data_IF_925989148866
#
_entry.id   IF_925989148866
#
_cell.length_a   1.000
_cell.length_b   1.000
_cell.length_c   1.000
_cell.angle_alpha   90.00
_cell.angle_beta   90.00
_cell.angle_gamma   90.00
#
_symmetry.space_group_name_H-M   'P 1'
#
loop_
_entity.id
_entity.type
_entity.pdbx_description
1 polymer ?
#
# COMPACT_ATOMS: atom_id res chain seq x y z
N UNK A 1 -35.01 2.10 -25.03
CA UNK A 1 -36.70 1.95 -24.73
C UNK A 1 -36.90 3.79 -24.47
N UNK A 2 -37.50 3.96 -24.89
CA UNK A 2 -38.02 5.38 -24.40
C UNK A 2 -38.63 5.46 -22.83
N UNK A 3 -38.81 6.06 -21.92
CA UNK A 3 -39.52 6.08 -20.63
C UNK A 3 -39.96 7.93 -20.98
N UNK A 4 -41.17 7.83 -20.66
CA UNK A 4 -42.02 9.35 -20.84
C UNK A 4 -41.56 9.69 -19.98
N UNK A 5 -41.07 11.06 -20.05
CA UNK A 5 -40.89 12.18 -18.70
C UNK A 5 -42.30 12.96 -18.98
N UNK A 6 -42.79 11.96 -18.24
CA UNK A 6 -44.26 12.70 -17.51
C UNK A 6 -43.40 14.08 -16.31
N UNK A 7 -43.74 15.53 -16.75
CA UNK A 7 -43.45 16.11 -15.88
C UNK A 7 -44.81 16.40 -15.04
N UNK A 8 -44.56 16.75 -13.64
CA UNK A 8 -45.86 16.37 -12.68
C UNK A 8 -46.55 17.68 -12.95
N UNK A 9 -47.73 17.84 -12.63
CA UNK A 9 -48.70 19.01 -13.31
C UNK A 9 -48.76 20.19 -12.61
N UNK A 10 -47.84 20.10 -11.03
CA UNK A 10 -47.96 21.29 -10.27
C UNK A 10 -47.25 21.12 -8.67
N UNK A 11 -45.81 21.01 -9.13
CA UNK A 11 -44.33 21.09 -8.52
C UNK A 11 -43.02 21.15 -7.98
N UNK A 12 -42.66 21.39 -7.33
CA UNK A 12 -41.18 21.78 -7.86
C UNK A 12 -40.56 20.46 -8.49
N UNK A 13 -39.59 21.02 -9.49
CA UNK A 13 -39.29 19.89 -10.45
C UNK A 13 -38.34 18.71 -9.94
N UNK A 14 -38.18 17.64 -9.77
CA UNK A 14 -37.25 16.58 -9.89
C UNK A 14 -36.12 16.92 -10.29
N UNK A 15 -34.64 17.26 -9.32
CA UNK A 15 -33.40 17.04 -9.53
C UNK A 15 -32.81 15.71 -10.58
N UNK A 16 -31.99 15.92 -11.62
CA UNK A 16 -32.09 15.28 -12.34
C UNK A 16 -31.49 14.15 -12.00
N UNK A 17 -31.53 12.57 -12.67
CA UNK A 17 -30.87 11.47 -11.75
C UNK A 17 -29.39 11.29 -11.41
N UNK A 18 -28.60 12.37 -12.18
CA UNK A 18 -27.17 12.23 -12.10
C UNK A 18 -26.64 13.50 -11.00
N UNK A 19 -27.10 14.34 -10.49
CA UNK A 19 -27.11 15.82 -9.83
C UNK A 19 -27.92 15.09 -8.61
N UNK A 20 -28.75 13.62 -8.34
CA UNK A 20 -29.28 13.24 -6.95
C UNK A 20 -28.65 12.20 -6.53
N UNK A 21 -28.24 12.66 -5.09
CA UNK A 21 -27.59 11.95 -4.65
C UNK A 21 -28.53 10.38 -4.17
N UNK A 22 -28.48 9.98 -5.07
CA UNK A 22 -29.59 8.41 -4.56
C UNK A 22 -28.97 7.54 -4.17
N UNK A 23 -27.90 7.22 -4.35
CA UNK A 23 -27.23 5.65 -4.05
C UNK A 23 -26.63 6.11 -2.39
N UNK A 24 -27.34 5.69 -1.21
CA UNK A 24 -27.02 4.87 0.23
C UNK A 24 -26.20 3.85 0.54
N UNK A 25 -25.40 4.61 1.28
CA UNK A 25 -24.23 4.03 1.67
C UNK A 25 -23.91 4.26 3.50
N UNK A 26 -24.31 2.54 4.08
CA UNK A 26 -24.57 3.17 5.76
C UNK A 26 -23.60 2.66 5.96
N UNK A 27 -22.98 3.28 7.05
CA UNK A 27 -21.84 3.56 8.15
C UNK A 27 -22.32 3.52 9.64
N UNK A 28 -21.48 2.79 10.41
CA UNK A 28 -21.81 1.97 11.64
C UNK A 28 -20.79 2.51 12.56
N UNK A 29 -20.76 3.55 13.56
CA UNK A 29 -19.94 4.21 14.10
C UNK A 29 -20.38 4.05 15.69
N UNK A 30 -18.83 3.46 16.76
CA UNK A 30 -19.13 3.61 17.56
C UNK A 30 -19.65 4.77 18.59
N UNK A 31 -20.25 4.89 19.73
CA UNK A 31 -20.31 6.30 20.08
C UNK A 31 -19.07 7.19 20.24
N UNK A 32 -18.00 6.72 20.49
CA UNK A 32 -16.82 7.89 20.35
C UNK A 32 -16.99 8.34 19.49
N UNK A 33 -16.45 7.18 18.39
CA UNK A 33 -16.16 7.89 16.85
C UNK A 33 -17.31 8.95 16.15
N UNK A 34 -18.65 8.42 16.48
CA UNK A 34 -19.85 9.58 15.92
C UNK A 34 -19.89 10.62 16.48
N UNK A 35 -19.16 10.43 17.70
CA UNK A 35 -18.63 12.14 18.33
C UNK A 35 -17.82 12.76 17.76
N UNK A 36 -16.60 12.17 17.62
CA UNK A 36 -15.54 12.48 16.63
C UNK A 36 -15.86 13.09 15.51
N UNK A 37 -16.83 12.31 15.00
CA UNK A 37 -16.83 12.43 13.52
C UNK A 37 -18.42 13.89 13.60
N UNK A 38 -19.32 14.03 14.48
CA UNK A 38 -19.38 15.27 14.64
C UNK A 38 -19.11 16.34 15.09
N UNK A 39 -18.12 16.13 15.56
CA UNK A 39 -17.24 17.63 16.07
C UNK A 39 -16.37 18.25 15.06
N UNK A 40 -15.77 16.87 13.75
CA UNK A 40 -15.20 17.48 12.89
C UNK A 40 -16.37 18.17 12.04
N UNK A 41 -17.53 17.61 11.58
CA UNK A 41 -18.10 18.03 11.25
C UNK A 41 -18.49 19.57 11.36
N UNK A 42 -18.84 19.78 12.64
CA UNK A 42 -18.85 21.44 12.70
C UNK A 42 -18.22 21.84 13.00
N UNK A 43 -17.05 21.70 13.53
CA UNK A 43 -15.67 22.46 12.67
C UNK A 43 -15.94 22.95 11.57
N UNK A 44 -15.82 22.27 10.80
CA UNK A 44 -15.88 22.18 8.94
C UNK A 44 -17.24 23.23 8.79
N UNK A 45 -17.94 23.22 9.81
CA UNK A 45 -19.41 24.32 8.88
C UNK A 45 -20.03 23.09 8.26
N UNK A 46 -19.78 22.14 8.09
CA UNK A 46 -20.84 20.86 7.15
C UNK A 46 -21.76 19.93 8.39
N UNK A 47 -22.84 19.78 7.50
CA UNK A 47 -24.11 18.86 8.05
C UNK A 47 -23.38 17.06 7.86
N UNK A 48 -22.92 16.41 8.78
CA UNK A 48 -22.57 15.12 8.49
C UNK A 48 -22.70 14.57 7.45
N UNK A 49 -23.84 14.34 7.02
CA UNK A 49 -24.25 13.49 5.29
C UNK A 49 -23.07 14.26 4.38
N UNK A 50 -22.95 16.03 4.20
CA UNK A 50 -21.65 16.19 3.26
C UNK A 50 -20.11 15.96 4.11
N UNK A 51 -20.34 16.22 5.02
CA UNK A 51 -18.86 15.88 5.36
C UNK A 51 -18.43 14.91 5.47
N UNK A 52 -19.06 13.69 5.22
CA UNK A 52 -19.23 11.94 5.34
C UNK A 52 -18.60 12.16 3.65
N UNK A 53 -19.43 12.50 2.74
CA UNK A 53 -19.05 12.74 1.51
C UNK A 53 -17.82 13.49 1.13
N UNK A 54 -17.67 14.45 1.35
CA UNK A 54 -16.65 15.29 1.16
C UNK A 54 -15.14 14.22 1.75
N UNK A 55 -15.27 13.69 3.35
CA UNK A 55 -14.48 13.01 3.60
C UNK A 55 -13.70 12.04 3.32
N UNK A 56 -14.94 10.95 2.58
CA UNK A 56 -14.69 9.88 2.00
C UNK A 56 -14.20 10.22 0.16
N UNK A 57 -14.25 11.20 -0.32
CA UNK A 57 -13.69 11.58 -1.57
C UNK A 57 -12.72 12.38 -1.80
N UNK A 58 -12.13 12.87 -0.52
CA UNK A 58 -11.15 13.65 -0.40
C UNK A 58 -9.86 13.39 0.51
N UNK A 59 -10.35 11.85 1.31
CA UNK A 59 -9.28 11.24 2.18
C UNK A 59 -8.33 10.58 1.58
N UNK A 60 -6.98 11.07 1.63
CA UNK A 60 -6.28 10.14 1.42
C UNK A 60 -6.02 9.06 2.22
N UNK A 61 -5.66 8.10 2.16
CA UNK A 61 -5.88 6.83 2.32
C UNK A 61 -3.84 6.58 2.21
N UNK A 62 -3.46 7.10 3.25
CA UNK A 62 -2.09 7.11 3.07
C UNK A 62 -2.00 5.07 3.52
N UNK A 63 -1.21 4.15 2.27
CA UNK A 63 -0.12 2.88 2.84
C UNK A 63 1.02 3.06 4.07
N UNK A 64 0.84 2.50 4.92
CA UNK A 64 1.83 2.46 5.69
C UNK A 64 3.26 2.04 5.53
N UNK A 65 3.55 1.13 4.39
CA UNK A 65 4.56 1.15 3.34
C UNK A 65 3.57 0.77 2.18
N UNK A 66 4.45 1.63 1.07
CA UNK A 66 4.24 1.40 -0.12
C UNK A 66 4.24 -0.43 -0.74
N UNK A 67 3.71 -1.03 -1.73
CA UNK A 67 4.44 -2.16 -2.24
C UNK A 67 5.65 -2.36 -3.04
N UNK A 68 6.24 -1.15 -3.36
CA UNK A 68 7.62 -0.77 -3.29
C UNK A 68 8.44 -0.86 -1.99
N UNK A 69 8.15 -0.35 -1.00
CA UNK A 69 9.01 -0.64 0.24
C UNK A 69 9.00 -2.01 0.83
N UNK A 70 7.57 -2.87 0.91
CA UNK A 70 7.91 -3.99 1.58
C UNK A 70 8.51 -5.03 0.36
N UNK A 71 8.63 -4.63 -0.92
CA UNK A 71 9.23 -4.96 -1.61
C UNK A 71 10.76 -5.27 -1.24
N UNK A 72 11.38 -3.62 -1.09
CA UNK A 72 12.43 -3.56 -0.71
C UNK A 72 13.19 -4.60 0.71
N UNK A 73 12.05 -4.38 1.59
CA UNK A 73 12.51 -5.76 3.13
C UNK A 73 12.59 -6.65 2.54
N UNK A 74 11.86 -7.42 1.90
CA UNK A 74 12.12 -8.81 1.37
C UNK A 74 13.32 -9.32 0.67
N UNK A 75 13.81 -8.24 -0.14
CA UNK A 75 14.97 -7.96 -0.91
C UNK A 75 16.06 -7.73 0.31
N UNK A 76 16.05 -7.14 1.28
CA UNK A 76 17.03 -6.71 2.29
C UNK A 76 16.81 -7.99 3.32
N UNK A 77 15.97 -8.52 3.27
CA UNK A 77 16.36 -10.12 4.06
C UNK A 77 16.62 -11.34 3.29
N UNK A 78 16.93 -11.69 1.82
CA UNK A 78 17.26 -11.85 1.21
C UNK A 78 18.74 -11.92 1.19
N UNK A 79 19.19 -10.70 1.35
CA UNK A 79 20.74 -10.11 1.08
C UNK A 79 21.35 -10.56 2.29
N UNK A 80 20.59 -10.39 3.78
CA UNK A 80 20.74 -10.99 4.68
C UNK A 80 21.05 -12.28 5.04
N UNK A 81 20.22 -13.05 4.47
CA UNK A 81 20.52 -14.95 5.04
C UNK A 81 21.49 -14.87 3.78
N UNK A 82 21.93 -14.61 2.54
CA UNK A 82 23.11 -14.94 1.55
C UNK A 82 24.27 -14.31 2.65
N UNK A 83 24.46 -13.60 2.99
CA UNK A 83 25.34 -13.07 3.92
C UNK A 83 25.55 -14.16 5.23
N UNK A 84 24.41 -14.59 5.60
CA UNK A 84 24.50 -15.25 6.79
C UNK A 84 25.19 -16.55 6.57
N UNK A 85 24.47 -17.39 5.05
CA UNK A 85 25.43 -18.58 4.52
C UNK A 85 26.69 -18.37 4.24
N UNK A 86 27.09 -17.61 3.88
CA UNK A 86 28.50 -16.99 3.78
C UNK A 86 29.40 -16.97 5.13
N UNK A 87 28.44 -16.38 5.88
CA UNK A 87 29.55 -16.42 7.13
C UNK A 87 29.34 -17.62 7.60
N UNK A 88 28.17 -18.53 7.94
CA UNK A 88 28.92 -20.05 8.59
C UNK A 88 29.40 -20.98 7.61
N UNK A 89 29.50 -20.57 6.39
CA UNK A 89 30.51 -21.41 5.77
C UNK A 89 31.88 -20.87 6.23
N UNK A 90 32.05 -19.81 5.86
CA UNK A 90 33.94 -19.24 6.63
C UNK A 90 33.96 -19.97 7.72
N UNK A 91 32.76 -19.90 8.60
CA UNK A 91 32.85 -20.06 10.28
C UNK A 91 33.76 -22.35 10.33
N UNK A 92 32.73 -22.50 9.29
CA UNK A 92 33.16 -23.92 9.04
C UNK A 92 34.72 -24.01 8.69
N UNK A 93 35.01 -23.40 7.75
CA UNK A 93 36.49 -23.51 7.27
C UNK A 93 37.54 -23.11 8.05
N UNK A 94 37.69 -22.03 9.18
CA UNK A 94 38.53 -22.09 10.06
C UNK A 94 38.52 -22.99 11.25
N UNK A 95 36.85 -23.82 11.81
CA UNK A 95 36.90 -24.07 12.58
C UNK A 95 37.44 -26.06 12.31
N UNK A 96 37.29 -26.22 10.74
CA UNK A 96 37.67 -27.50 10.58
C UNK A 96 38.47 -27.68 9.61
N UNK A 97 39.13 -26.82 8.92
CA UNK A 97 40.17 -26.98 8.11
C UNK A 97 39.34 -26.46 6.60
N UNK A 98 40.18 -26.16 5.72
CA UNK A 98 39.64 -25.95 4.56
C UNK A 98 40.00 -26.87 3.23
N UNK A 99 38.60 -27.48 2.67
CA UNK A 99 38.99 -28.29 1.33
C UNK A 99 38.76 -27.13 -0.23
N UNK A 100 39.34 -27.42 -0.77
CA UNK A 100 39.51 -26.92 -2.39
C UNK A 100 38.09 -26.60 -2.70
N UNK A 101 37.53 -27.75 -2.54
CA UNK A 101 35.80 -27.83 -2.82
C UNK A 101 34.80 -26.62 -1.63
N UNK A 102 35.50 -26.89 0.02
CA UNK A 102 34.74 -25.61 0.14
C UNK A 102 35.44 -24.26 -0.14
N UNK A 103 36.38 -23.76 -0.67
CA UNK A 103 36.90 -22.41 -0.99
C UNK A 103 36.30 -21.96 -2.66
N UNK A 104 35.94 -23.42 -3.78
CA UNK A 104 35.18 -23.02 -4.50
C UNK A 104 33.98 -22.99 -4.48
N UNK A 105 33.23 -23.48 -3.24
CA UNK A 105 31.70 -23.34 -3.15
C UNK A 105 31.16 -21.64 -1.98
N UNK A 106 32.51 -21.34 -1.60
CA UNK A 106 32.60 -19.53 -1.20
C UNK A 106 32.64 -18.89 -2.10
N UNK A 107 33.67 -18.78 -3.18
CA UNK A 107 33.22 -18.28 -3.84
C UNK A 107 32.47 -17.93 -4.76
N UNK A 108 31.82 -18.83 -4.89
CA UNK A 108 30.38 -19.23 -5.88
C UNK A 108 29.18 -18.19 -4.99
N UNK A 109 28.95 -18.33 -3.63
CA UNK A 109 28.05 -18.18 -2.66
C UNK A 109 28.30 -16.63 -2.48
N UNK A 110 29.38 -15.67 -2.49
CA UNK A 110 29.76 -14.47 -2.50
C UNK A 110 29.51 -14.08 -4.18
N UNK A 111 29.66 -14.62 -5.29
CA UNK A 111 29.40 -14.11 -6.29
C UNK A 111 27.92 -14.23 -6.73
N UNK A 112 26.95 -15.03 -5.98
CA UNK A 112 26.04 -14.81 -6.15
C UNK A 112 25.24 -13.97 -5.43
N UNK A 113 25.43 -13.76 -3.71
CA UNK A 113 25.33 -12.46 -3.43
C UNK A 113 25.71 -11.56 -4.08
N UNK A 114 26.77 -10.88 -4.58
CA UNK A 114 26.99 -9.48 -5.13
C UNK A 114 26.26 -9.48 -6.60
N UNK A 115 25.39 -10.47 -7.17
CA UNK A 115 25.01 -10.67 -8.46
C UNK A 115 23.32 -10.10 -8.10
N UNK A 116 22.90 -10.90 -6.89
CA UNK A 116 21.85 -10.49 -6.41
C UNK A 116 21.76 -8.74 -6.02
N UNK A 117 22.92 -8.41 -5.20
CA UNK A 117 23.06 -7.12 -4.76
C UNK A 117 22.56 -5.90 -6.26
N UNK A 118 23.65 -6.53 -7.79
CA UNK A 118 23.87 -5.52 -8.64
C UNK A 118 22.54 -5.58 -9.18
N UNK A 119 21.48 -6.62 -9.07
CA UNK A 119 20.08 -6.88 -9.82
C UNK A 119 19.15 -5.89 -9.21
N UNK A 120 19.06 -5.91 -7.71
CA UNK A 120 18.30 -5.08 -6.63
C UNK A 120 18.80 -3.56 -6.80
N UNK A 121 20.03 -3.05 -7.05
CA UNK A 121 20.39 -1.30 -7.41
C UNK A 121 20.03 -1.22 -8.74
N UNK A 122 19.96 -2.51 -9.83
CA UNK A 122 19.22 -1.96 -11.18
C UNK A 122 18.06 -1.99 -10.90
N UNK A 123 16.85 -2.57 -10.31
CA UNK A 123 16.04 -2.69 -10.08
C UNK A 123 15.56 -1.01 -8.89
N UNK A 124 16.22 -1.07 -8.24
CA UNK A 124 15.59 0.54 -7.16
C UNK A 124 15.80 1.37 -7.77
N UNK A 125 17.00 1.26 -8.96
CA UNK A 125 17.65 2.85 -9.56
C UNK A 125 16.63 2.88 -10.70
N UNK A 126 15.80 2.26 -11.10
CA UNK A 126 15.18 2.30 -12.37
C UNK A 126 13.14 2.28 -12.23
N UNK A 127 13.37 2.00 -10.96
CA UNK A 127 11.48 1.49 -11.18
C UNK A 127 10.99 3.14 -9.80
N UNK A 128 10.77 3.90 -11.28
CA UNK A 128 9.86 4.90 -10.58
C UNK A 128 8.78 4.77 -9.47
N UNK A 129 8.18 5.78 -8.60
CA UNK A 129 7.68 5.47 -7.84
C UNK A 129 6.34 5.43 -8.12
N UNK A 130 5.53 3.97 -8.22
CA UNK A 130 4.64 3.91 -8.40
C UNK A 130 3.68 4.56 -7.56
N UNK A 131 2.63 5.84 -8.22
CA UNK A 131 1.93 6.62 -7.49
C UNK A 131 0.62 5.67 -6.51
#
# INVERSE_FOLDING_TARGET
MRRYNSRPSKGRPKLPAEERKSIVVPVKYDLDKYEIMMNKAIVAGLNRSEYIRQASIHCTVTERLKPKDVKAIRDLQGIAENLNRIAKFCSSILNRGSTNENLVQLFRDIYECRDFILSLIKTYRNTPDSI
#
